data_IF_907913742237
#
_entry.id   IF_907913742237
#
_cell.length_a   1.000
_cell.length_b   1.000
_cell.length_c   1.000
_cell.angle_alpha   90.00
_cell.angle_beta   90.00
_cell.angle_gamma   90.00
#
_symmetry.space_group_name_H-M   'P 1'
#
loop_
_entity.id
_entity.type
_entity.pdbx_description
1 polymer ?
#
# COMPACT_ATOMS: atom_id res chain seq x y z
N UNK A 1 -7.12 -14.20 -24.97
CA UNK A 1 -6.02 -13.55 -24.61
C UNK A 1 -5.17 -14.31 -24.01
N UNK A 2 -3.54 -13.98 -24.38
CA UNK A 2 -2.84 -14.88 -24.06
C UNK A 2 -1.74 -14.69 -22.49
N UNK A 3 -1.98 -15.11 -21.32
CA UNK A 3 -1.79 -14.77 -19.99
C UNK A 3 -0.27 -14.18 -19.72
N UNK A 4 0.94 -14.28 -21.38
CA UNK A 4 2.17 -13.75 -20.94
C UNK A 4 2.56 -12.25 -21.22
N UNK A 5 1.24 -11.57 -21.10
CA UNK A 5 1.48 -9.82 -21.24
C UNK A 5 1.48 -9.32 -20.54
N UNK A 6 0.13 -9.65 -19.36
CA UNK A 6 -0.14 -8.70 -18.04
C UNK A 6 0.93 -7.82 -17.63
N UNK A 7 1.81 -8.71 -17.12
CA UNK A 7 3.34 -8.07 -16.36
C UNK A 7 3.84 -7.14 -16.84
N UNK A 8 4.49 -7.03 -18.54
CA UNK A 8 4.82 -6.10 -19.02
C UNK A 8 3.94 -5.16 -19.31
N UNK A 9 2.61 -5.75 -19.70
CA UNK A 9 1.90 -4.27 -19.75
C UNK A 9 1.52 -3.45 -18.27
N UNK A 10 1.35 -4.18 -17.19
CA UNK A 10 1.16 -3.58 -15.89
C UNK A 10 2.65 -2.81 -16.01
N UNK A 11 3.80 -3.07 -15.67
CA UNK A 11 4.82 -2.09 -15.62
C UNK A 11 5.31 -0.92 -16.79
N UNK A 12 4.92 -1.23 -17.88
CA UNK A 12 4.66 -0.14 -19.21
C UNK A 12 3.85 1.13 -18.74
N UNK A 13 3.03 0.03 -18.28
CA UNK A 13 1.72 1.24 -17.30
C UNK A 13 2.04 2.33 -16.49
N UNK A 14 2.77 1.62 -15.75
CA UNK A 14 3.48 2.09 -14.26
C UNK A 14 4.26 3.30 -14.77
N UNK A 15 5.60 2.87 -15.42
CA UNK A 15 6.30 3.64 -16.07
C UNK A 15 5.90 5.01 -16.80
N UNK A 16 5.50 4.88 -17.74
CA UNK A 16 4.42 5.66 -18.34
C UNK A 16 3.62 6.40 -17.56
N UNK A 17 2.86 6.51 -16.44
CA UNK A 17 2.01 7.26 -15.86
C UNK A 17 2.58 7.92 -15.06
N UNK A 18 4.17 7.81 -14.08
CA UNK A 18 5.13 8.62 -13.85
C UNK A 18 5.72 9.07 -14.66
N UNK A 19 6.00 9.28 -15.73
CA UNK A 19 6.39 9.88 -17.06
C UNK A 19 5.72 11.42 -17.48
N UNK A 20 4.52 11.09 -17.35
CA UNK A 20 2.93 11.68 -17.32
C UNK A 20 3.43 12.58 -16.35
N UNK A 21 4.14 12.81 -14.86
CA UNK A 21 3.84 13.16 -13.84
C UNK A 21 3.02 12.66 -12.47
N UNK A 22 2.62 11.58 -12.69
CA UNK A 22 1.43 10.59 -11.61
C UNK A 22 2.66 10.86 -10.74
N UNK A 23 2.34 10.98 -9.28
CA UNK A 23 2.95 10.93 -7.88
C UNK A 23 2.31 10.60 -6.91
N UNK A 24 1.06 10.09 -7.27
CA UNK A 24 0.50 9.07 -6.31
C UNK A 24 0.04 7.45 -6.90
N UNK A 25 0.74 6.99 -6.47
CA UNK A 25 0.21 4.84 -6.92
C UNK A 25 -0.64 4.74 -5.37
N UNK A 26 -1.52 4.07 -5.75
CA UNK A 26 -2.56 3.24 -4.83
C UNK A 26 -2.60 2.01 -4.85
N UNK A 27 -2.45 1.52 -4.41
CA UNK A 27 -2.57 -0.53 -4.14
C UNK A 27 -3.13 -0.57 -2.79
N UNK A 28 -2.91 -2.56 -2.81
CA UNK A 28 -3.26 -3.10 -1.51
C UNK A 28 -2.46 -4.42 -1.49
N UNK A 29 -2.38 -5.00 -0.48
CA UNK A 29 -1.87 -6.36 -0.37
C UNK A 29 -2.38 -7.73 -0.98
N UNK A 30 -3.54 -7.22 -0.91
CA UNK A 30 -4.49 -7.69 -1.68
C UNK A 30 -4.89 -7.87 -3.04
N UNK A 31 -4.07 -6.90 -4.22
CA UNK A 31 -4.38 -6.56 -5.00
C UNK A 31 -3.49 -7.66 -6.07
N UNK A 32 -3.78 -9.00 -6.94
CA UNK A 32 -2.65 -9.62 -7.55
C UNK A 32 -3.88 -10.66 -8.18
N UNK A 33 -3.58 -11.64 -8.51
CA UNK A 33 -3.79 -12.61 -9.29
C UNK A 33 -2.75 -13.98 -9.38
N UNK A 34 -3.27 -14.86 -8.82
CA UNK A 34 -2.23 -16.22 -8.76
C UNK A 34 -0.92 -15.56 -8.21
N UNK A 35 0.21 -16.45 -8.91
CA UNK A 35 1.36 -15.84 -7.77
C UNK A 35 1.84 -14.01 -8.51
N UNK A 36 0.84 -13.33 -9.34
CA UNK A 36 1.44 -12.05 -9.35
C UNK A 36 0.52 -11.02 -8.16
N UNK A 37 1.56 -10.14 -7.71
CA UNK A 37 1.52 -9.38 -7.04
C UNK A 37 1.72 -7.81 -7.40
N UNK A 38 0.62 -7.04 -7.13
CA UNK A 38 0.65 -5.61 -7.56
C UNK A 38 1.77 -5.03 -6.73
N UNK A 39 2.41 -5.23 -5.67
CA UNK A 39 3.77 -4.34 -4.86
C UNK A 39 4.90 -4.74 -5.40
N UNK A 40 5.05 -6.43 -6.39
CA UNK A 40 5.98 -6.73 -6.93
C UNK A 40 6.43 -5.72 -8.11
N UNK A 41 5.19 -5.78 -8.80
CA UNK A 41 5.36 -5.27 -10.14
C UNK A 41 5.46 -3.58 -9.87
N UNK A 42 4.92 -3.18 -8.98
CA UNK A 42 5.15 -1.44 -8.47
C UNK A 42 6.76 -1.38 -8.32
N UNK A 43 7.23 -2.24 -7.80
CA UNK A 43 8.79 -2.61 -7.19
C UNK A 43 9.48 -2.37 -8.28
N UNK A 44 9.14 -3.68 -9.41
CA UNK A 44 9.58 -3.77 -10.44
C UNK A 44 9.73 -2.78 -11.82
N UNK A 45 8.54 -1.95 -11.81
CA UNK A 45 8.67 -1.05 -12.59
C UNK A 45 9.37 0.74 -12.13
N UNK A 46 9.31 1.12 -11.12
CA UNK A 46 9.23 1.98 -10.50
C UNK A 46 10.52 2.44 -9.32
N UNK A 47 11.44 0.86 -8.65
CA UNK A 47 12.71 1.07 -8.12
C UNK A 47 14.00 1.47 -8.85
N UNK A 48 14.38 2.33 -8.31
CA UNK A 48 14.26 2.96 -7.20
C UNK A 48 13.58 4.55 -7.49
N UNK A 49 12.44 4.34 -6.25
CA UNK A 49 11.39 4.78 -6.28
C UNK A 49 11.81 6.59 -6.46
N UNK A 50 11.25 7.35 -6.99
CA UNK A 50 10.87 8.51 -7.35
C UNK A 50 11.03 9.36 -6.03
N UNK A 51 11.87 10.29 -5.90
CA UNK A 51 11.36 11.27 -4.70
C UNK A 51 10.43 12.03 -3.99
N UNK A 52 9.41 12.16 -5.24
CA UNK A 52 8.22 12.61 -4.55
C UNK A 52 6.81 11.86 -5.29
N UNK A 53 7.19 10.60 -5.36
CA UNK A 53 6.12 9.58 -5.55
C UNK A 53 6.00 9.05 -4.10
N UNK A 54 4.12 9.33 -3.62
CA UNK A 54 3.23 8.71 -2.81
C UNK A 54 3.33 6.82 -3.02
N UNK A 55 4.12 6.29 -2.37
CA UNK A 55 2.91 4.68 -2.38
C UNK A 55 1.90 4.66 -1.11
N UNK A 56 0.52 4.72 -1.34
CA UNK A 56 -0.35 4.35 -0.70
C UNK A 56 -0.97 2.90 -0.94
N UNK A 57 -1.04 2.23 0.28
CA UNK A 57 -1.45 0.63 0.46
C UNK A 57 -2.45 0.94 1.51
N UNK A 58 -3.08 -0.21 1.47
CA UNK A 58 -4.50 -0.54 2.18
C UNK A 58 -3.70 -2.40 2.77
N UNK A 59 -3.74 -2.02 4.41
CA UNK A 59 -4.20 -3.18 5.13
C UNK A 59 -5.92 -3.88 5.62
N UNK A 60 -5.85 -4.52 5.51
CA UNK A 60 -7.33 -5.48 5.33
C UNK A 60 -8.34 -5.32 6.17
N UNK A 61 -9.57 -5.49 5.66
CA UNK A 61 -10.72 -5.75 6.56
C UNK A 61 -10.88 -6.08 7.85
N UNK A 62 -11.56 -6.05 8.63
CA UNK A 62 -11.68 -7.24 9.72
C UNK A 62 -12.42 -8.61 9.70
N UNK A 63 -13.08 -8.68 8.23
CA UNK A 63 -13.53 -10.07 7.87
C UNK A 63 -12.08 -10.79 7.38
N UNK A 64 -10.90 -9.75 6.60
CA UNK A 64 -9.84 -10.40 6.01
C UNK A 64 -8.74 -10.49 7.14
N UNK A 65 -8.41 -9.61 8.29
CA UNK A 65 -7.76 -10.32 8.99
C UNK A 65 -8.04 -9.05 10.58
N UNK A 66 -7.94 -9.78 11.51
CA UNK A 66 -7.97 -8.93 12.92
C UNK A 66 -6.68 -8.00 13.39
N UNK A 67 -7.26 -7.51 14.61
CA UNK A 67 -6.02 -6.32 14.71
C UNK A 67 -4.37 -7.01 15.17
N UNK A 68 -4.41 -7.77 15.19
CA UNK A 68 -3.37 -8.17 15.75
C UNK A 68 -2.80 -8.48 14.54
N UNK A 69 -3.22 -9.29 13.28
CA UNK A 69 -2.21 -9.53 12.34
C UNK A 69 -2.23 -8.45 11.48
N UNK A 70 -2.30 -6.65 11.72
CA UNK A 70 -2.17 -5.55 10.64
C UNK A 70 -0.68 -5.05 10.56
N UNK A 71 -0.06 -5.23 11.93
CA UNK A 71 1.27 -5.22 11.65
C UNK A 71 2.16 -5.74 10.91
N UNK A 72 1.86 -7.34 10.87
CA UNK A 72 2.27 -8.43 10.01
C UNK A 72 1.83 -7.72 8.73
N UNK A 73 1.18 -7.22 8.45
CA UNK A 73 0.55 -7.03 7.15
C UNK A 73 1.47 -5.74 6.43
N UNK A 74 1.39 -5.19 7.42
CA UNK A 74 2.19 -3.48 7.37
C UNK A 74 3.91 -4.18 7.20
N UNK A 75 4.67 -5.15 7.21
CA UNK A 75 5.98 -5.16 7.16
C UNK A 75 5.87 -6.34 6.24
N UNK A 76 5.27 -7.38 5.42
CA UNK A 76 5.12 -7.85 4.56
C UNK A 76 4.61 -6.75 3.30
N UNK A 77 3.65 -5.63 3.06
CA UNK A 77 3.68 -4.52 1.92
C UNK A 77 5.15 -4.00 1.99
N UNK A 78 5.61 -3.71 3.22
CA UNK A 78 7.33 -2.95 3.03
C UNK A 78 7.92 -4.44 2.63
N UNK A 79 8.20 -5.11 2.78
CA UNK A 79 9.31 -6.52 2.19
C UNK A 79 8.97 -5.94 0.38
N UNK A 80 7.75 -6.60 0.24
CA UNK A 80 7.32 -6.83 -1.12
C UNK A 80 7.40 -5.28 -1.76
N UNK A 81 7.16 -4.17 -1.47
CA UNK A 81 7.40 -2.88 -2.18
C UNK A 81 8.86 -2.87 -1.96
N UNK A 82 9.89 -3.39 -0.94
CA UNK A 82 11.51 -3.27 -1.59
C UNK A 82 11.35 -1.72 -0.17
N UNK A 83 10.77 -1.39 0.43
CA UNK A 83 11.12 -0.20 1.55
C UNK A 83 10.83 -0.29 2.78
N UNK A 84 11.90 0.66 3.57
CA UNK A 84 12.17 0.84 4.95
C UNK A 84 10.74 1.36 5.38
N UNK A 85 10.50 2.52 4.22
CA UNK A 85 9.08 3.54 4.98
C UNK A 85 8.02 2.87 3.79
N UNK A 86 6.30 3.50 4.36
CA UNK A 86 5.25 3.31 3.83
C UNK A 86 4.59 5.04 3.98
N UNK A 87 4.48 5.90 2.52
CA UNK A 87 4.01 7.01 2.71
C UNK A 87 2.67 6.82 3.38
N UNK A 88 2.12 6.12 3.08
CA UNK A 88 0.41 6.14 3.63
C UNK A 88 -0.02 4.68 3.74
N UNK A 89 -0.39 4.23 4.35
CA UNK A 89 -1.34 2.84 4.83
C UNK A 89 -2.44 3.13 5.44
N UNK A 90 -3.84 3.14 4.69
CA UNK A 90 -4.97 3.11 5.16
C UNK A 90 -5.86 1.52 5.81
N UNK A 91 -6.05 1.98 6.75
CA UNK A 91 -7.34 0.89 7.55
C UNK A 91 -8.35 0.60 6.32
N UNK A 92 -8.23 -0.50 6.35
CA UNK A 92 -9.63 -0.92 5.54
C UNK A 92 -10.88 -0.92 5.97
N UNK A 93 -11.99 -0.36 5.86
CA UNK A 93 -13.24 -0.68 6.96
C UNK A 93 -14.26 -1.36 5.86
N UNK A 94 -15.07 -2.17 6.20
CA UNK A 94 -15.89 -3.20 5.54
C UNK A 94 -15.24 -3.78 4.40
N UNK A 95 -15.83 -4.80 4.06
CA UNK A 95 -15.51 -5.87 2.93
C UNK A 95 -16.69 -6.68 2.56
N UNK A 96 -16.79 -7.55 1.16
CA UNK A 96 -17.91 -8.21 1.36
C UNK A 96 -17.84 -9.26 2.12
N UNK A 97 -17.53 -9.55 3.01
CA UNK A 97 -18.20 -10.38 4.39
C UNK A 97 -18.42 -9.73 5.04
N UNK A 98 -18.48 -10.71 6.27
CA UNK A 98 -19.67 -10.10 7.55
C UNK A 98 -18.63 -9.56 8.39
N UNK A 99 -19.08 -7.86 9.16
CA UNK A 99 -18.42 -7.29 9.67
C UNK A 99 -18.25 -7.69 10.70
N UNK A 100 -17.03 -8.18 10.88
CA UNK A 100 -15.83 -8.60 12.21
C UNK A 100 -16.69 -7.95 13.23
N UNK A 101 -16.44 -8.90 14.16
CA UNK A 101 -17.10 -7.94 15.76
C UNK A 101 -15.84 -7.22 16.41
N UNK A 102 -14.51 -7.29 15.60
CA UNK A 102 -13.62 -6.23 16.62
C UNK A 102 -13.53 -4.90 16.22
N UNK A 103 -13.36 -4.54 17.24
CA UNK A 103 -13.74 -2.61 17.13
C UNK A 103 -12.41 -2.28 16.31
N UNK A 104 -13.62 -1.13 15.69
CA UNK A 104 -12.67 -0.18 14.47
C UNK A 104 -11.18 0.58 15.46
N UNK A 105 -11.97 1.11 16.26
CA UNK A 105 -11.46 1.74 17.14
C UNK A 105 -10.09 1.12 17.51
N UNK A 106 -9.77 -0.02 18.21
CA UNK A 106 -9.00 -1.25 18.48
C UNK A 106 -7.78 -1.47 16.96
N UNK A 107 -8.51 -1.65 15.90
CA UNK A 107 -7.68 -1.96 14.97
C UNK A 107 -6.78 -0.50 14.23
N UNK A 108 -7.60 0.41 14.18
CA UNK A 108 -7.40 2.07 14.07
C UNK A 108 -6.05 1.80 15.17
N UNK A 109 -6.20 1.82 16.18
CA UNK A 109 -4.84 1.97 17.40
C UNK A 109 -3.93 1.02 17.26
N UNK A 110 -3.73 -0.35 16.99
CA UNK A 110 -2.91 -1.09 16.85
C UNK A 110 -1.95 -0.50 15.34
N UNK A 111 -2.56 -0.21 14.10
CA UNK A 111 -2.08 0.10 12.65
C UNK A 111 -1.43 1.79 13.20
N UNK A 112 -2.05 2.84 14.02
CA UNK A 112 -1.19 3.63 14.31
C UNK A 112 0.25 3.31 15.33
N UNK A 113 -0.08 2.35 15.83
CA UNK A 113 1.20 2.04 16.82
C UNK A 113 2.25 1.41 15.50
N UNK A 114 2.18 1.20 14.40
CA UNK A 114 3.25 0.76 13.33
C UNK A 114 3.63 2.52 12.63
N UNK A 115 3.35 3.17 13.06
CA UNK A 115 4.53 4.53 12.48
C UNK A 115 5.59 4.99 12.96
N UNK A 116 5.74 4.26 14.35
CA UNK A 116 7.36 4.69 15.35
C UNK A 116 7.81 3.65 14.36
N UNK A 117 7.71 2.60 14.01
CA UNK A 117 8.53 1.58 13.79
C UNK A 117 9.01 1.61 12.18
N UNK A 118 8.58 2.51 11.23
CA UNK A 118 9.30 3.08 9.80
C UNK A 118 9.70 4.24 9.77
N UNK A 119 9.77 4.92 10.67
CA UNK A 119 10.53 6.24 10.14
C UNK A 119 12.17 6.56 10.52
N UNK A 120 12.90 6.73 9.39
CA UNK A 120 13.75 7.64 8.97
C UNK A 120 13.05 9.34 9.39
N UNK A 121 13.67 10.26 10.15
CA UNK A 121 13.18 11.45 10.25
C UNK A 121 13.59 12.43 9.21
N UNK A 122 14.27 11.94 8.05
CA UNK A 122 14.57 12.82 7.05
C UNK A 122 13.56 12.56 5.85
N UNK A 123 12.37 11.49 5.80
CA UNK A 123 11.75 12.03 4.68
C UNK A 123 10.71 12.47 4.99
N UNK A 124 10.70 12.92 4.01
CA UNK A 124 8.82 14.32 3.98
C UNK A 124 7.96 13.83 3.99
N UNK A 125 6.91 13.87 5.08
CA UNK A 125 5.86 13.35 5.21
C UNK A 125 4.96 13.92 4.40
N UNK A 126 4.47 13.02 3.39
CA UNK A 126 3.46 13.63 2.25
C UNK A 126 2.18 13.78 3.44
N UNK A 127 1.89 15.19 4.08
CA UNK A 127 0.64 15.47 4.66
C UNK A 127 -0.34 15.46 3.41
N UNK A 128 -1.23 14.52 3.35
CA UNK A 128 -2.69 15.08 2.49
C UNK A 128 -3.11 16.67 2.71
N UNK A 129 -2.53 17.13 1.24
CA UNK A 129 -2.74 18.39 1.02
C UNK A 129 -4.52 18.97 1.90
N UNK A 130 -4.17 19.95 2.61
CA UNK A 130 -5.60 20.40 3.93
C UNK A 130 -6.08 20.80 2.33
N UNK A 131 -7.66 20.65 2.26
CA UNK A 131 -8.36 21.27 1.30
C UNK A 131 -8.57 22.44 1.74
N UNK A 132 -8.61 23.59 0.60
CA UNK A 132 -8.69 24.90 0.99
C UNK A 132 -9.65 25.55 1.67
N UNK A 133 -10.03 26.15 2.67
CA UNK A 133 -10.86 27.13 3.15
C UNK A 133 -12.08 27.30 2.72
#
# INVERSE_FOLDING_TARGET
MAPLAIPKVAVAVLRRAVELGVNHVDTAGTYGFGDLHAHELIRQALSPYPKDLVIATKVSSADEASAAQLRGLVEQDLRRLGQDHLDLVYLRVGGMGKAGDESLAERFTVLAATRDVTGDPGHPRHQLARPPD
#
